data_IF_095342328214
#
_entry.id   IF_095342328214
#
_cell.length_a   1.000
_cell.length_b   1.000
_cell.length_c   1.000
_cell.angle_alpha   90.00
_cell.angle_beta   90.00
_cell.angle_gamma   90.00
#
_symmetry.space_group_name_H-M   'P 1'
#
loop_
_entity.id
_entity.type
_entity.pdbx_description
1 polymer ?
#
# COMPACT_ATOMS: atom_id res chain seq x y z
N UNK A 1 15.34 -8.52 11.27
CA UNK A 1 15.61 -7.99 9.94
C UNK A 1 14.18 -6.81 9.90
N UNK A 2 14.38 -5.92 8.87
CA UNK A 2 13.31 -4.49 8.84
C UNK A 2 12.62 -5.60 8.36
N UNK A 3 11.19 -4.83 8.81
CA UNK A 3 10.10 -4.86 7.76
C UNK A 3 10.34 -4.46 6.37
N UNK A 4 9.01 -4.67 5.22
CA UNK A 4 9.34 -4.30 3.96
C UNK A 4 7.71 -3.61 3.90
N UNK A 5 7.33 -2.19 3.79
CA UNK A 5 6.56 -1.81 3.88
C UNK A 5 6.12 -1.40 2.28
N UNK A 6 5.18 -1.65 1.26
CA UNK A 6 4.59 -1.61 -0.02
C UNK A 6 3.27 -0.73 0.14
N UNK A 7 3.80 0.87 -0.44
CA UNK A 7 3.40 1.75 -0.24
C UNK A 7 2.98 2.32 -1.74
N UNK A 8 1.41 2.92 -2.13
CA UNK A 8 1.64 2.96 -3.56
C UNK A 8 0.03 3.01 -4.05
N UNK A 9 -0.25 3.81 -4.88
CA UNK A 9 -1.98 3.87 -5.74
C UNK A 9 -2.33 2.20 -5.39
N UNK A 10 -3.68 2.56 -5.30
CA UNK A 10 -4.48 1.06 -5.33
C UNK A 10 -4.62 1.12 -7.22
N UNK A 11 -4.39 -0.45 -7.36
CA UNK A 11 -3.78 -1.10 -9.00
C UNK A 11 -2.57 -1.01 -8.61
N UNK A 12 -1.68 -0.75 -7.99
CA UNK A 12 0.23 -1.00 -8.30
C UNK A 12 1.17 -2.23 -7.89
N UNK A 13 -0.28 -3.31 -7.63
CA UNK A 13 -0.17 -4.47 -7.88
C UNK A 13 0.87 -5.03 -5.67
N UNK A 14 0.75 -4.23 -5.16
CA UNK A 14 1.11 -3.96 -3.75
C UNK A 14 1.27 -5.74 -2.84
N UNK A 15 -0.05 -6.29 -2.72
CA UNK A 15 -0.32 -7.82 -2.67
C UNK A 15 0.32 -8.59 -3.22
N UNK A 16 0.15 -8.80 -4.87
CA UNK A 16 1.05 -9.83 -5.08
C UNK A 16 2.28 -9.42 -5.60
N UNK A 17 3.12 -8.25 -5.25
CA UNK A 17 4.23 -8.43 -5.15
C UNK A 17 4.89 -8.64 -3.99
N UNK A 18 4.10 -8.03 -2.81
CA UNK A 18 4.02 -8.56 -1.42
C UNK A 18 4.21 -9.99 -0.90
N UNK A 19 3.82 -10.52 -1.57
CA UNK A 19 3.48 -12.05 -1.37
C UNK A 19 4.78 -12.56 -2.02
N UNK A 20 4.80 -12.06 -3.33
CA UNK A 20 6.29 -12.79 -3.94
C UNK A 20 7.48 -12.91 -3.41
N UNK A 21 7.47 -11.14 -3.09
CA UNK A 21 8.86 -10.47 -2.38
C UNK A 21 9.34 -11.50 -0.53
N UNK A 22 7.64 -11.38 -0.26
CA UNK A 22 7.76 -11.97 1.42
C UNK A 22 8.45 -13.67 1.24
N UNK A 23 8.11 -14.38 0.49
CA UNK A 23 8.60 -15.63 -0.16
C UNK A 23 10.14 -15.98 -0.41
N UNK A 24 10.05 -14.45 -1.39
CA UNK A 24 11.88 -14.69 -1.86
C UNK A 24 12.28 -14.57 -1.02
N UNK A 25 12.22 -13.39 -0.01
CA UNK A 25 12.96 -12.95 1.06
C UNK A 25 13.03 -13.26 2.44
N UNK A 26 12.51 -14.70 2.59
CA UNK A 26 11.47 -15.76 3.73
C UNK A 26 11.53 -15.02 4.60
N UNK A 27 10.15 -14.35 4.46
CA UNK A 27 9.57 -12.85 5.34
C UNK A 27 8.19 -13.57 5.45
N UNK A 28 7.16 -13.52 6.47
CA UNK A 28 6.17 -13.17 6.61
C UNK A 28 4.88 -12.27 5.83
N UNK A 29 4.09 -12.73 5.29
CA UNK A 29 3.33 -11.46 4.52
C UNK A 29 1.90 -10.97 5.31
N UNK A 30 1.57 -9.50 5.06
CA UNK A 30 0.38 -9.09 5.70
C UNK A 30 -0.05 -8.25 5.33
N UNK A 31 -1.21 -8.09 4.67
CA UNK A 31 -2.26 -7.30 3.97
C UNK A 31 -2.74 -6.37 4.46
N UNK A 32 -3.09 -4.82 4.95
CA UNK A 32 -3.70 -4.09 5.78
C UNK A 32 -4.87 -4.58 5.95
N UNK A 33 -5.18 -4.39 4.54
CA UNK A 33 -6.63 -4.25 3.96
C UNK A 33 -7.27 -5.45 4.73
N UNK A 34 -6.86 -6.56 4.87
CA UNK A 34 -7.44 -7.84 5.55
C UNK A 34 -7.48 -7.46 7.26
N UNK A 35 -6.21 -7.07 7.97
CA UNK A 35 -6.57 -6.89 8.86
C UNK A 35 -7.64 -6.07 9.12
N UNK A 36 -8.46 -4.92 8.35
CA UNK A 36 -9.07 -3.96 8.56
C UNK A 36 -10.71 -4.73 8.23
N UNK A 37 -10.53 -5.30 7.33
CA UNK A 37 -11.78 -5.99 7.01
C UNK A 37 -12.00 -7.40 8.06
N UNK A 38 -11.10 -7.86 8.75
CA UNK A 38 -11.31 -8.91 9.93
C UNK A 38 -11.78 -8.05 11.06
N UNK A 39 -10.95 -6.75 11.48
CA UNK A 39 -11.33 -5.95 12.59
C UNK A 39 -12.76 -5.84 12.29
N UNK A 40 -13.60 -5.04 11.34
CA UNK A 40 -14.56 -4.83 11.57
C UNK A 40 -15.91 -5.61 10.75
N UNK A 41 -15.55 -6.56 10.49
CA UNK A 41 -16.15 -7.78 10.26
C UNK A 41 -16.93 -7.81 9.03
N UNK A 42 -16.39 -6.73 8.16
CA UNK A 42 -16.75 -6.39 6.57
C UNK A 42 -16.01 -6.37 5.61
N UNK A 43 -16.41 -6.59 4.35
CA UNK A 43 -15.45 -5.58 3.12
C UNK A 43 -15.02 -4.39 3.11
N UNK A 44 -14.16 -3.80 2.81
CA UNK A 44 -13.53 -2.48 3.02
C UNK A 44 -14.75 -1.67 1.58
N UNK A 45 -15.46 -1.53 0.97
CA UNK A 45 -16.21 -1.61 -0.24
C UNK A 45 -17.60 -0.97 1.11
N UNK A 46 -18.14 -2.01 2.31
CA UNK A 46 -19.00 -1.84 2.82
C UNK A 46 -18.83 -0.92 3.92
N UNK A 47 -17.43 -0.86 4.42
CA UNK A 47 -17.27 0.27 5.72
C UNK A 47 -17.17 1.07 4.93
N UNK A 48 -16.84 1.57 3.86
CA UNK A 48 -16.43 2.87 3.09
C UNK A 48 -18.15 3.25 2.65
N UNK A 49 -18.78 2.71 2.39
CA UNK A 49 -20.73 2.48 2.20
C UNK A 49 -20.81 3.38 3.12
N UNK A 50 -20.84 2.94 4.06
CA UNK A 50 -21.79 2.61 5.17
C UNK A 50 -20.95 4.04 6.40
N UNK A 51 -19.91 4.25 6.53
CA UNK A 51 -18.85 5.31 7.38
C UNK A 51 -18.58 6.24 6.92
N UNK A 52 -18.65 6.42 5.26
CA UNK A 52 -17.40 7.42 4.61
C UNK A 52 -16.50 7.26 4.51
N UNK A 53 -15.54 8.13 3.99
CA UNK A 53 -14.47 8.23 3.13
C UNK A 53 -13.36 8.09 4.50
N UNK A 54 -13.63 9.59 5.09
CA UNK A 54 -12.90 9.91 6.34
C UNK A 54 -12.97 9.37 7.38
N UNK A 55 -13.60 8.71 7.64
CA UNK A 55 -14.19 8.04 8.78
C UNK A 55 -13.04 6.12 8.65
N UNK A 56 -13.63 5.61 7.66
CA UNK A 56 -12.70 4.77 6.96
C UNK A 56 -11.05 5.11 7.36
N UNK A 57 -10.20 6.21 6.49
CA UNK A 57 -9.28 6.64 6.79
C UNK A 57 -8.46 6.67 8.26
N UNK A 58 -9.73 7.14 9.24
CA UNK A 58 -9.52 6.93 10.59
C UNK A 58 -9.27 5.67 11.07
N UNK A 59 -10.27 4.58 10.67
CA UNK A 59 -10.00 3.21 11.03
C UNK A 59 -9.17 2.81 10.86
N UNK A 60 -8.23 3.10 9.40
CA UNK A 60 -7.19 2.44 8.57
C UNK A 60 -5.86 2.91 10.03
N UNK A 61 -5.93 4.20 9.81
CA UNK A 61 -5.27 4.72 10.78
C UNK A 61 -4.77 4.14 12.08
N UNK A 62 -5.66 4.12 13.15
CA UNK A 62 -5.68 3.18 14.48
C UNK A 62 -5.41 1.95 14.35
N UNK A 63 -6.43 1.41 13.07
CA UNK A 63 -6.02 -0.19 13.10
C UNK A 63 -4.37 -0.66 12.58
N UNK A 64 -3.90 0.02 12.00
CA UNK A 64 -2.52 0.28 11.56
C UNK A 64 -1.69 0.66 12.45
N UNK A 65 -1.77 1.80 13.41
CA UNK A 65 -1.19 2.03 14.47
C UNK A 65 -0.92 1.11 15.68
N UNK A 66 -1.83 0.26 15.61
CA UNK A 66 -1.92 -0.68 16.80
C UNK A 66 -1.49 -2.18 16.36
N UNK A 67 -0.82 -2.25 15.00
CA UNK A 67 -0.40 -3.35 14.50
C UNK A 67 1.21 -3.39 14.71
N UNK A 68 1.70 -4.89 15.49
CA UNK A 68 2.79 -4.91 15.14
C UNK A 68 3.15 -5.94 14.22
N UNK A 69 4.43 -5.31 13.30
CA UNK A 69 5.04 -6.11 12.37
C UNK A 69 6.23 -6.40 12.52
N UNK A 70 6.70 -8.01 12.34
CA UNK A 70 8.07 -8.07 12.68
C UNK A 70 8.42 -9.26 11.57
N UNK A 71 9.49 -9.14 11.13
CA UNK A 71 9.98 -10.22 9.78
C UNK A 71 9.29 -10.28 8.58
N UNK A 72 8.59 -8.96 8.30
CA UNK A 72 7.25 -9.06 7.22
C UNK A 72 7.32 -8.11 6.31
N UNK A 73 6.48 -8.50 5.55
CA UNK A 73 6.61 -7.76 4.16
C UNK A 73 5.08 -7.47 4.71
N UNK A 74 4.96 -5.70 4.38
CA UNK A 74 3.65 -5.72 5.02
C UNK A 74 2.79 -4.78 3.13
N UNK A 75 1.76 -5.36 2.67
CA UNK A 75 1.17 -4.49 1.58
C UNK A 75 0.10 -2.82 2.35
N UNK A 76 -0.10 -2.31 2.18
CA UNK A 76 -0.84 -1.24 2.37
C UNK A 76 -1.85 -0.98 1.65
N UNK A 77 -3.30 -0.38 2.13
CA UNK A 77 -4.26 0.36 1.64
C UNK A 77 -3.68 1.52 1.07
N UNK A 78 -4.32 1.63 -0.27
CA UNK A 78 -3.82 3.10 -1.16
C UNK A 78 -3.91 4.46 0.44
N UNK A 79 -4.65 4.33 0.75
CA UNK A 79 -5.06 5.45 1.61
C UNK A 79 -4.40 5.56 2.94
N UNK A 80 -3.54 4.56 2.93
CA UNK A 80 -2.72 4.57 4.81
C UNK A 80 -1.39 5.81 4.74
N UNK A 81 -1.02 6.10 3.87
CA UNK A 81 -0.67 7.28 3.50
C UNK A 81 -0.81 9.10 4.25
N UNK A 82 -2.20 9.08 4.26
CA UNK A 82 -3.09 9.75 5.08
C UNK A 82 -2.79 9.70 6.91
N UNK A 83 -2.47 8.37 7.37
CA UNK A 83 -2.41 8.25 8.72
C UNK A 83 -1.25 8.50 9.34
N UNK A 84 -1.13 8.85 10.23
CA UNK A 84 0.36 9.91 10.90
C UNK A 84 0.64 8.72 11.86
N UNK A 85 -0.18 7.95 12.78
CA UNK A 85 0.00 7.00 13.64
C UNK A 85 0.23 5.77 12.46
N UNK A 86 -0.53 5.26 11.53
CA UNK A 86 -0.14 4.51 10.77
C UNK A 86 1.24 4.56 10.26
N UNK A 87 1.94 5.40 9.49
CA UNK A 87 2.88 5.81 8.32
C UNK A 87 3.99 5.64 10.00
N UNK A 88 3.91 6.28 10.98
CA UNK A 88 5.15 6.35 12.15
C UNK A 88 5.23 4.61 12.57
N UNK A 89 3.45 4.14 12.79
CA UNK A 89 4.00 2.88 13.24
C UNK A 89 4.54 1.99 12.43
N UNK A 90 4.32 2.15 10.97
CA UNK A 90 5.06 1.23 9.56
C UNK A 90 6.60 1.95 9.63
N UNK A 91 7.08 2.76 9.85
CA UNK A 91 8.46 3.27 9.69
C UNK A 91 9.58 3.10 11.12
N UNK A 92 8.51 2.89 11.92
CA UNK A 92 9.18 2.64 13.47
C UNK A 92 10.47 1.66 13.15
N UNK A 93 9.99 0.56 12.42
CA UNK A 93 10.92 -1.05 12.34
C UNK A 93 10.57 -1.21 10.72
N UNK A 94 10.57 -0.24 10.03
CA UNK A 94 9.73 -0.76 7.99
C UNK A 94 11.01 0.15 7.95
N UNK A 95 11.16 -0.28 6.46
CA UNK A 95 11.44 0.40 5.19
C UNK A 95 10.07 0.14 3.96
N UNK A 96 9.87 1.43 3.65
CA UNK A 96 9.06 2.17 2.99
C UNK A 96 9.20 2.08 1.42
N UNK A 97 8.81 1.16 0.63
CA UNK A 97 8.96 1.11 -0.85
C UNK A 97 7.57 1.43 -1.54
N UNK A 98 7.86 2.46 -2.05
CA UNK A 98 6.69 3.23 -3.06
C UNK A 98 6.84 2.68 -4.12
N UNK A 99 5.81 1.67 -4.61
CA UNK A 99 5.72 1.25 -5.91
C UNK A 99 4.78 2.00 -7.16
N UNK A 100 5.96 2.85 -7.59
CA UNK A 100 5.42 3.54 -8.83
C UNK A 100 4.77 3.04 -10.02
N UNK A 101 3.50 3.48 -10.18
CA UNK A 101 3.00 3.23 -11.68
C UNK A 101 2.27 4.31 -11.78
N UNK A 102 2.57 4.51 -13.45
CA UNK A 102 1.74 5.75 -14.03
C UNK A 102 -0.11 5.45 -13.87
N UNK A 103 -0.63 7.18 -14.29
CA UNK A 103 -1.74 7.25 -13.99
C UNK A 103 -2.36 6.19 -15.32
N UNK A 104 -2.27 6.27 -16.19
CA UNK A 104 -2.60 5.80 -17.59
C UNK A 104 -2.78 4.36 -17.54
N UNK A 105 -1.66 3.70 -16.61
CA UNK A 105 -1.66 1.60 -16.02
C UNK A 105 -2.55 1.87 -15.32
N UNK A 106 -2.61 2.45 -14.20
CA UNK A 106 -3.50 2.35 -13.03
C UNK A 106 -5.42 2.66 -13.77
N UNK A 107 -5.40 3.26 -14.50
CA UNK A 107 -6.81 3.55 -14.86
C UNK A 107 -7.22 2.37 -15.88
N UNK A 108 -6.29 1.77 -16.49
CA UNK A 108 -6.59 -0.07 -17.16
C UNK A 108 -6.38 -0.99 -16.12
N UNK A 109 -5.52 -0.74 -14.82
CA UNK A 109 -5.53 -2.07 -13.65
C UNK A 109 -6.91 -1.66 -12.94
N UNK A 110 -7.56 -0.61 -12.72
CA UNK A 110 -8.33 -0.66 -11.99
C UNK A 110 -9.55 -0.30 -12.67
N UNK A 111 -10.25 -1.97 -13.24
CA UNK A 111 -11.52 -2.09 -13.94
C UNK A 111 -12.65 -1.69 -13.02
N UNK A 112 -12.52 -1.91 -12.04
CA UNK A 112 -13.76 -2.16 -10.76
C UNK A 112 -13.39 -1.28 -9.26
N UNK A 113 -13.16 0.30 -9.51
CA UNK A 113 -13.31 1.04 -8.55
C UNK A 113 -14.14 0.62 -7.37
N UNK A 114 -15.40 0.65 -7.73
CA UNK A 114 -16.59 0.71 -6.82
C UNK A 114 -16.30 -0.73 -6.20
N UNK A 115 -16.25 -1.81 -6.77
CA UNK A 115 -15.70 -3.13 -5.89
C UNK A 115 -14.94 -3.32 -5.13
N UNK A 116 -13.88 -2.69 -4.76
CA UNK A 116 -12.32 -2.97 -4.55
C UNK A 116 -12.51 -2.11 -2.87
N UNK A 117 -13.25 -1.00 -2.74
CA UNK A 117 -13.32 -0.12 -1.42
C UNK A 117 -12.07 0.79 -1.76
N UNK A 118 -11.77 1.71 -2.76
CA UNK A 118 -11.03 2.30 -2.80
C UNK A 118 -11.57 3.91 -1.75
N UNK A 119 -10.56 4.15 -0.79
CA UNK A 119 -10.79 5.48 -0.43
C UNK A 119 -10.78 6.80 -0.94
N UNK A 120 -11.89 6.92 -1.58
CA UNK A 120 -11.83 8.42 -2.42
C UNK A 120 -13.67 8.94 -2.67
N UNK A 121 -13.33 10.25 -2.62
CA UNK A 121 -14.57 11.08 -3.00
C UNK A 121 -15.42 10.79 -4.47
N UNK A 122 -16.45 10.51 -4.15
CA UNK A 122 -17.34 10.40 -4.88
C UNK A 122 -17.14 11.04 -6.11
N UNK A 123 -17.08 10.72 -7.87
CA UNK A 123 -16.46 11.76 -8.63
C UNK A 123 -15.13 11.38 -9.33
N UNK A 124 -14.61 11.35 -8.05
CA UNK A 124 -12.68 11.38 -8.72
C UNK A 124 -12.15 10.79 -9.10
N UNK A 125 -11.65 11.30 -10.06
CA UNK A 125 -10.91 10.48 -11.37
C UNK A 125 -9.77 9.55 -10.57
N UNK A 126 -8.96 8.61 -11.21
CA UNK A 126 -7.61 7.99 -10.82
C UNK A 126 -6.65 8.83 -11.19
N UNK A 127 -6.42 9.78 -11.84
CA UNK A 127 -5.45 10.99 -12.39
C UNK A 127 -5.55 11.77 -11.16
N UNK A 128 -7.00 12.54 -10.55
CA UNK A 128 -7.08 13.49 -9.72
C UNK A 128 -6.33 12.73 -8.48
N UNK A 129 -6.72 11.25 -7.89
CA UNK A 129 -6.48 10.79 -7.24
C UNK A 129 -4.81 10.12 -6.78
N UNK A 130 -3.99 10.26 -8.01
CA UNK A 130 -2.91 9.96 -8.08
C UNK A 130 -2.15 11.43 -8.01
N UNK A 131 -2.46 12.77 -8.78
CA UNK A 131 -1.84 13.74 -8.27
C UNK A 131 -2.31 14.30 -6.83
N UNK A 132 -3.24 13.49 -5.88
CA UNK A 132 -3.58 13.90 -4.54
C UNK A 132 -2.36 12.95 -3.87
N UNK A 133 -2.32 11.83 -4.10
CA UNK A 133 -1.35 11.13 -3.49
C UNK A 133 -0.54 10.22 -3.57
N UNK A 134 0.22 10.61 -5.04
CA UNK A 134 1.92 10.55 -4.93
C UNK A 134 2.82 11.42 -4.59
N UNK A 135 2.79 12.59 -4.00
CA UNK A 135 3.59 13.68 -3.04
C UNK A 135 3.15 12.98 -1.85
N UNK A 136 2.40 12.12 -1.37
CA UNK A 136 2.45 11.38 0.32
C UNK A 136 3.54 10.09 0.07
N UNK A 137 3.23 9.63 -1.25
CA UNK A 137 4.14 8.20 -1.68
C UNK A 137 5.52 8.51 -1.44
N UNK A 138 5.99 9.88 -2.15
CA UNK A 138 6.90 10.19 -2.06
C UNK A 138 7.77 10.65 -0.94
N UNK A 139 6.78 11.42 0.05
CA UNK A 139 6.92 12.09 1.66
C UNK A 139 7.76 10.20 2.22
N UNK A 140 7.21 9.48 2.48
CA UNK A 140 7.24 8.57 3.25
C UNK A 140 8.09 7.54 3.15
N UNK A 141 8.36 7.31 1.19
CA UNK A 141 9.25 7.02 0.63
C UNK A 141 10.71 6.60 1.38
N UNK A 142 11.34 5.59 1.52
CA UNK A 142 12.81 5.13 1.81
C UNK A 142 13.54 4.96 0.11
N UNK A 143 12.42 4.46 -0.37
CA UNK A 143 12.89 3.84 -2.28
C UNK A 143 12.02 3.56 -2.91
N UNK A 144 12.14 4.54 -4.03
CA UNK A 144 10.82 4.55 -4.94
C UNK A 144 11.29 3.50 -6.05
N UNK A 145 10.28 2.62 -6.55
CA UNK A 145 10.89 1.54 -7.92
C UNK A 145 9.37 1.79 -8.84
N UNK A 146 9.91 2.16 -9.93
CA UNK A 146 9.19 2.25 -10.92
C UNK A 146 9.24 0.46 -11.56
N UNK A 147 6.86 0.58 -11.19
CA UNK A 147 6.89 -1.13 -11.68
C UNK A 147 5.64 -0.78 -12.80
N UNK A 148 5.94 0.61 -13.40
CA UNK A 148 5.16 0.67 -14.93
C UNK A 148 5.75 -0.27 -15.48
N UNK A 149 4.68 -1.09 -16.38
CA UNK A 149 5.23 -2.44 -17.66
C UNK A 149 6.24 -3.02 -17.60
N UNK A 150 5.86 -3.48 -15.60
CA UNK A 150 7.00 -4.56 -15.66
C UNK A 150 6.12 -5.40 -14.80
N UNK A 151 6.30 -7.01 -14.78
CA UNK A 151 5.89 -7.93 -14.51
C UNK A 151 6.05 -7.72 -12.83
N UNK A 152 4.90 -8.27 -12.09
CA UNK A 152 5.41 -8.62 -10.59
C UNK A 152 6.89 -9.17 -10.22
N UNK A 153 7.32 -10.01 -10.87
CA UNK A 153 8.74 -10.89 -11.02
C UNK A 153 9.76 -9.78 -10.97
N UNK A 154 9.52 -8.58 -11.97
CA UNK A 154 10.87 -7.85 -13.00
C UNK A 154 10.85 -6.47 -11.35
N UNK A 155 9.50 -6.38 -10.63
CA UNK A 155 9.10 -5.49 -9.62
C UNK A 155 10.04 -5.76 -8.54
N UNK A 156 9.97 -7.34 -8.09
CA UNK A 156 10.89 -7.62 -6.85
C UNK A 156 12.52 -7.74 -7.17
N UNK A 157 12.53 -8.45 -8.16
CA UNK A 157 13.74 -7.95 -8.57
C UNK A 157 14.39 -7.04 -8.25
N UNK A 158 14.12 -5.70 -8.91
CA UNK A 158 14.17 -4.24 -9.01
C UNK A 158 14.15 -3.74 -7.54
N UNK A 159 13.20 -3.79 -6.13
CA UNK A 159 13.14 -4.02 -5.09
C UNK A 159 14.58 -4.37 -4.81
N UNK A 160 14.88 -5.71 -4.45
CA UNK A 160 15.60 -6.68 -4.13
C UNK A 160 16.99 -5.65 -4.33
N UNK A 161 17.24 -5.72 -5.57
CA UNK A 161 19.04 -5.19 -6.08
C UNK A 161 18.80 -3.74 -5.68
N UNK A 162 17.45 -3.06 -5.53
CA UNK A 162 17.82 -1.74 -4.95
C UNK A 162 18.15 -1.46 -3.60
N UNK A 163 17.77 -2.79 -2.49
CA UNK A 163 17.47 -2.51 -0.99
C UNK A 163 19.34 -2.88 -0.75
N UNK A 164 19.92 -3.92 -2.01
CA UNK A 164 21.01 -3.86 -1.53
C UNK A 164 21.95 -2.89 -2.13
N UNK A 165 21.78 -2.08 -2.47
CA UNK A 165 22.74 -1.02 -2.86
C UNK A 165 22.81 0.03 -1.77
N UNK A 166 21.26 0.31 -1.37
CA UNK A 166 21.44 1.30 -0.25
C UNK A 166 21.94 0.54 1.49
N UNK A 167 22.20 -0.74 1.33
CA UNK A 167 23.04 -1.12 2.53
C UNK A 167 24.17 -0.88 2.28
N UNK A 168 25.12 -0.85 1.47
CA UNK A 168 26.58 -0.36 1.77
C UNK A 168 26.86 0.99 1.48
#
# INVERSE_FOLDING_TARGET
>A
MKNIILIGMPGAGKSTIGVLLAKTMLMDFCDTDLIIQKKEGKALCEIIKEKGTDEFIRIEDETIGAQKFENSVVATGGSAVYGDNAMKNLKENGIAVYLKVNAQELEKRICNIHTRGIAMKEGTTIAELYAERAPLYEKYADLTVDCSDSTPEECVDKIINNMITVNK
#
